data_IF_146132744741
#
_entry.id   IF_146132744741
#
_cell.length_a   1.000
_cell.length_b   1.000
_cell.length_c   1.000
_cell.angle_alpha   90.00
_cell.angle_beta   90.00
_cell.angle_gamma   90.00
#
_symmetry.space_group_name_H-M   'P 1'
#
loop_
_entity.id
_entity.type
_entity.pdbx_description
1 polymer ?
#
# COMPACT_ATOMS: atom_id res chain seq x y z
N UNK A 1 -11.91 -8.21 -13.18
CA UNK A 1 -12.64 -6.86 -13.68
C UNK A 1 -12.76 -6.76 -15.15
N UNK A 2 -11.70 -6.91 -15.75
CA UNK A 2 -10.71 -6.74 -17.02
C UNK A 2 -11.69 -7.53 -18.09
N UNK A 3 -12.25 -8.87 -17.20
CA UNK A 3 -13.33 -9.88 -17.81
C UNK A 3 -15.09 -9.14 -17.71
N UNK A 4 -15.21 -8.15 -17.30
CA UNK A 4 -16.65 -8.03 -17.07
C UNK A 4 -16.66 -6.49 -18.14
N UNK A 5 -15.40 -6.06 -17.93
CA UNK A 5 -15.61 -4.72 -19.18
C UNK A 5 -15.61 -4.72 -20.49
N UNK A 6 -14.89 -5.90 -20.99
CA UNK A 6 -14.68 -6.71 -21.88
C UNK A 6 -16.14 -7.42 -22.53
N UNK A 7 -16.83 -8.18 -21.49
CA UNK A 7 -18.15 -9.37 -21.73
C UNK A 7 -19.42 -8.07 -21.84
N UNK A 8 -19.07 -6.52 -21.03
CA UNK A 8 -20.31 -5.43 -21.40
C UNK A 8 -20.00 -4.36 -22.80
N UNK A 9 -19.14 -4.70 -23.25
CA UNK A 9 -18.07 -4.15 -24.40
C UNK A 9 -18.59 -5.34 -25.73
N UNK A 10 -18.71 -6.16 -25.83
CA UNK A 10 -19.05 -7.44 -26.51
C UNK A 10 -20.22 -7.63 -26.65
N UNK A 11 -21.42 -7.08 -25.54
CA UNK A 11 -23.09 -7.32 -25.37
C UNK A 11 -23.73 -5.91 -26.33
N UNK A 12 -22.94 -4.97 -26.25
CA UNK A 12 -23.48 -3.61 -26.95
C UNK A 12 -23.14 -3.79 -28.51
N UNK A 13 -22.14 -4.45 -28.74
CA UNK A 13 -21.44 -4.77 -30.04
C UNK A 13 -22.14 -5.99 -30.89
N UNK A 14 -22.57 -6.87 -30.59
CA UNK A 14 -23.60 -7.81 -31.22
C UNK A 14 -25.02 -7.06 -31.55
N UNK A 15 -25.27 -5.94 -31.37
CA UNK A 15 -26.68 -5.59 -31.34
C UNK A 15 -26.56 -4.24 -32.32
N UNK A 16 -25.30 -3.91 -33.07
CA UNK A 16 -24.74 -3.13 -33.79
C UNK A 16 -25.04 -3.64 -34.82
N UNK A 17 -25.18 -3.34 -36.06
CA UNK A 17 -25.07 -3.84 -37.35
C UNK A 17 -24.29 -2.90 -38.17
N UNK A 18 -23.34 -1.83 -37.84
CA UNK A 18 -22.35 -0.88 -37.82
C UNK A 18 -21.85 -0.96 -39.30
N UNK A 19 -21.91 -0.48 -40.44
CA UNK A 19 -21.09 -0.93 -42.00
C UNK A 19 -19.81 -0.22 -41.89
N UNK A 20 -19.85 1.09 -41.18
CA UNK A 20 -18.54 1.73 -40.78
C UNK A 20 -17.72 1.39 -39.86
N UNK A 21 -17.54 0.65 -39.42
CA UNK A 21 -16.34 0.26 -39.00
C UNK A 21 -15.17 0.02 -39.87
N UNK A 22 -14.47 0.55 -40.14
CA UNK A 22 -13.42 0.51 -41.53
C UNK A 22 -13.03 1.22 -41.04
N UNK A 23 -12.96 2.58 -40.42
CA UNK A 23 -11.83 3.39 -40.28
C UNK A 23 -10.91 3.06 -38.70
N UNK A 24 -11.80 2.03 -38.11
CA UNK A 24 -11.60 1.87 -36.52
C UNK A 24 -10.31 0.76 -36.97
N UNK A 25 -10.50 -0.08 -37.83
CA UNK A 25 -9.38 -1.09 -38.09
C UNK A 25 -8.16 -1.00 -38.00
N UNK A 26 -7.93 0.46 -38.99
CA UNK A 26 -6.72 0.66 -39.05
C UNK A 26 -5.77 1.27 -38.04
N UNK A 27 -6.25 1.60 -37.14
CA UNK A 27 -5.74 1.96 -35.87
C UNK A 27 -5.49 0.77 -34.44
N UNK A 28 -6.02 -0.36 -34.95
CA UNK A 28 -5.74 -1.66 -34.09
C UNK A 28 -4.29 -2.12 -34.41
N UNK A 29 -3.55 -1.74 -33.63
CA UNK A 29 -2.21 -2.93 -33.87
C UNK A 29 -2.65 -4.94 -34.25
N UNK A 30 -1.95 -4.83 -34.94
CA UNK A 30 -2.33 -6.16 -35.71
C UNK A 30 -2.53 -7.39 -34.35
N UNK A 31 -1.50 -7.59 -33.16
CA UNK A 31 -1.49 -8.83 -32.26
C UNK A 31 -2.72 -8.26 -31.27
N UNK A 32 -3.35 -6.97 -31.28
CA UNK A 32 -4.52 -6.59 -30.57
C UNK A 32 -5.75 -6.89 -31.16
N UNK A 33 -5.98 -6.71 -32.94
CA UNK A 33 -7.01 -7.09 -33.74
C UNK A 33 -6.75 -8.93 -33.92
N UNK A 34 -5.54 -9.48 -33.93
CA UNK A 34 -5.94 -11.12 -34.00
C UNK A 34 -6.71 -11.35 -32.34
N UNK A 35 -6.10 -10.90 -31.33
CA UNK A 35 -6.46 -11.37 -29.72
C UNK A 35 -8.19 -11.39 -29.80
N UNK A 36 -8.34 -9.80 -30.37
CA UNK A 36 -9.69 -9.42 -29.99
C UNK A 36 -10.84 -10.68 -31.27
N UNK A 37 -10.13 -11.02 -32.63
CA UNK A 37 -10.94 -11.99 -33.37
C UNK A 37 -11.11 -13.26 -32.89
N UNK A 38 -9.86 -13.82 -31.98
CA UNK A 38 -9.74 -15.22 -31.33
C UNK A 38 -11.05 -14.97 -30.30
N UNK A 39 -10.65 -14.03 -29.29
CA UNK A 39 -11.84 -13.84 -28.11
C UNK A 39 -13.25 -14.32 -28.95
N UNK A 40 -13.47 -13.48 -29.60
CA UNK A 40 -15.00 -13.19 -30.60
C UNK A 40 -15.18 -14.80 -31.34
N UNK A 41 -14.26 -15.20 -31.43
CA UNK A 41 -14.54 -17.09 -31.72
C UNK A 41 -14.51 -17.73 -31.27
N UNK A 42 -14.32 -17.38 -29.88
CA UNK A 42 -14.20 -18.63 -28.63
C UNK A 42 -13.11 -19.48 -28.08
N UNK A 43 -11.98 -18.77 -29.55
CA UNK A 43 -10.88 -19.43 -29.05
C UNK A 43 -9.87 -19.03 -27.79
N UNK A 44 -9.68 -20.27 -26.95
CA UNK A 44 -8.84 -19.21 -25.61
C UNK A 44 -7.28 -19.19 -26.08
N UNK A 45 -7.56 -17.73 -25.89
CA UNK A 45 -6.06 -17.16 -25.57
C UNK A 45 -5.03 -17.70 -24.89
N UNK A 46 -4.10 -18.37 -25.35
CA UNK A 46 -2.81 -18.92 -24.75
C UNK A 46 -2.39 -18.01 -23.87
N UNK A 47 -2.22 -17.99 -22.68
CA UNK A 47 -1.42 -17.15 -21.78
C UNK A 47 0.15 -17.53 -21.76
N UNK A 48 1.43 -17.16 -22.02
CA UNK A 48 2.45 -17.65 -21.35
C UNK A 48 2.89 -16.60 -21.43
N UNK A 49 4.33 -17.13 -20.51
CA UNK A 49 5.30 -16.04 -19.89
C UNK A 49 5.66 -15.09 -20.97
N UNK A 50 5.92 -15.63 -21.99
CA UNK A 50 6.25 -14.56 -23.18
C UNK A 50 5.46 -13.42 -23.66
N UNK A 51 4.18 -13.63 -23.07
CA UNK A 51 3.17 -12.12 -23.50
C UNK A 51 3.33 -11.32 -22.27
N UNK A 52 3.78 -11.89 -21.23
CA UNK A 52 4.31 -10.89 -20.40
C UNK A 52 5.24 -9.55 -20.75
N UNK A 53 6.04 -10.18 -21.46
CA UNK A 53 7.11 -9.27 -22.13
C UNK A 53 6.67 -8.43 -23.34
N UNK A 54 5.84 -8.89 -23.93
CA UNK A 54 4.86 -8.32 -25.07
C UNK A 54 4.46 -7.03 -24.79
N UNK A 55 3.47 -7.31 -23.45
CA UNK A 55 2.19 -6.29 -23.15
C UNK A 55 2.20 -5.61 -21.87
N UNK A 56 3.34 -5.86 -21.33
CA UNK A 56 3.86 -5.13 -19.82
C UNK A 56 4.75 -4.56 -19.87
N UNK A 57 4.79 -3.36 -19.25
CA UNK A 57 5.78 -2.48 -18.69
C UNK A 57 7.13 -3.73 -18.28
N UNK A 58 7.93 -3.53 -18.45
CA UNK A 58 9.09 -4.29 -18.17
C UNK A 58 10.05 -4.18 -16.54
N UNK A 59 9.23 -3.38 -15.82
CA UNK A 59 9.60 -3.38 -14.81
C UNK A 59 9.76 -4.08 -13.37
N UNK A 60 9.26 -5.41 -14.33
CA UNK A 60 9.47 -6.73 -13.30
C UNK A 60 10.07 -7.94 -14.12
N UNK A 61 10.85 -8.35 -13.33
CA UNK A 61 11.09 -9.78 -13.67
C UNK A 61 10.11 -11.10 -13.09
N UNK A 62 9.26 -11.20 -13.42
CA UNK A 62 8.61 -12.85 -12.98
C UNK A 62 9.02 -13.87 -13.03
N UNK A 63 8.88 -14.71 -12.37
CA UNK A 63 9.04 -15.82 -12.37
C UNK A 63 8.78 -16.47 -13.75
N UNK A 64 9.00 -17.50 -14.12
CA UNK A 64 9.24 -18.61 -15.21
C UNK A 64 7.26 -19.30 -15.58
N UNK A 65 7.15 -19.94 -13.94
CA UNK A 65 6.06 -20.27 -14.17
C UNK A 65 4.78 -19.42 -13.78
N UNK A 66 3.63 -19.52 -14.22
CA UNK A 66 2.44 -19.02 -14.19
C UNK A 66 1.50 -19.60 -13.22
N UNK A 67 0.89 -19.30 -11.63
CA UNK A 67 0.04 -20.03 -10.99
C UNK A 67 -1.31 -19.70 -11.62
N UNK A 68 -2.40 -20.51 -11.18
CA UNK A 68 -3.90 -20.71 -11.48
C UNK A 68 -4.64 -20.83 -10.89
N UNK A 69 -3.85 -21.07 -9.34
CA UNK A 69 -4.75 -21.24 -8.51
C UNK A 69 -4.04 -22.07 -6.86
N UNK A 70 -4.46 -21.38 -5.86
CA UNK A 70 -3.83 -21.44 -4.50
C UNK A 70 -4.81 -21.45 -3.71
N UNK A 71 -4.52 -22.40 -2.34
CA UNK A 71 -5.14 -22.82 -1.41
C UNK A 71 -4.10 -22.68 -0.20
N UNK A 72 -4.06 -22.04 0.92
CA UNK A 72 -3.39 -22.08 2.38
C UNK A 72 -1.98 -22.11 1.35
N UNK A 73 -1.27 -22.37 1.78
CA UNK A 73 0.06 -22.07 1.59
C UNK A 73 0.76 -22.75 0.39
N UNK A 74 0.17 -23.51 -0.70
CA UNK A 74 0.21 -24.02 -1.60
C UNK A 74 -0.40 -22.95 -3.06
N UNK A 75 0.11 -23.19 -3.85
CA UNK A 75 -0.19 -22.80 -5.47
C UNK A 75 0.25 -23.37 -6.31
N UNK A 76 -0.55 -23.67 -7.52
CA UNK A 76 -0.31 -24.71 -8.63
C UNK A 76 -0.10 -23.58 -9.85
N UNK A 77 0.69 -24.22 -10.91
CA UNK A 77 0.73 -23.77 -11.94
C UNK A 77 -0.28 -24.08 -13.49
N UNK A 78 -0.23 -24.02 -14.48
CA UNK A 78 -0.73 -23.91 -15.80
C UNK A 78 -0.37 -25.32 -15.88
N UNK A 79 0.94 -25.73 -15.49
CA UNK A 79 0.52 -27.73 -16.01
C UNK A 79 0.67 -28.32 -14.37
N UNK A 80 -0.15 -27.74 -13.61
CA UNK A 80 -0.40 -28.10 -11.96
C UNK A 80 0.34 -29.00 -11.57
N UNK A 81 1.27 -28.37 -11.64
CA UNK A 81 2.87 -27.92 -10.32
C UNK A 81 2.36 -27.19 -9.37
N UNK A 82 2.75 -28.63 -8.35
CA UNK A 82 2.72 -27.63 -6.70
C UNK A 82 4.01 -27.36 -6.36
N UNK A 83 3.37 -25.66 -5.61
CA UNK A 83 4.43 -25.30 -5.44
C UNK A 83 4.02 -24.81 -3.64
N UNK A 84 4.99 -24.52 -2.70
CA UNK A 84 5.07 -24.37 -1.83
C UNK A 84 5.28 -22.53 -1.84
N UNK A 85 4.22 -21.95 -1.34
CA UNK A 85 4.34 -20.05 -1.48
C UNK A 85 5.03 -19.29 -0.35
N UNK A 86 5.91 -19.43 -0.22
CA UNK A 86 6.81 -19.03 1.27
C UNK A 86 6.91 -17.15 0.89
N UNK A 87 6.48 -16.35 -0.26
CA UNK A 87 6.76 -15.24 -0.52
C UNK A 87 5.03 -14.46 -0.25
N UNK A 88 4.41 -15.04 0.32
CA UNK A 88 2.53 -15.03 0.53
C UNK A 88 2.38 -13.89 -0.39
N UNK A 89 2.48 -13.38 -1.25
CA UNK A 89 2.52 -12.03 -1.97
C UNK A 89 3.04 -10.58 -1.24
N UNK A 90 4.51 -10.78 -1.12
CA UNK A 90 5.24 -10.05 -0.22
C UNK A 90 4.41 -9.66 1.32
N UNK A 91 4.38 -10.79 2.30
CA UNK A 91 3.99 -10.75 3.41
C UNK A 91 2.15 -10.01 3.44
N UNK A 92 1.43 -10.53 2.56
CA UNK A 92 0.48 -9.94 2.47
C UNK A 92 -0.83 -11.53 2.50
N UNK A 93 -0.44 -12.40 2.11
CA UNK A 93 -1.75 -13.43 2.56
C UNK A 93 -1.45 -14.59 3.70
N UNK A 94 -1.94 -12.89 4.99
CA UNK A 94 -1.64 -13.94 5.85
C UNK A 94 -2.16 -15.12 6.84
N UNK A 95 -3.32 -15.13 5.85
CA UNK A 95 -4.44 -16.55 5.82
C UNK A 95 -4.05 -16.78 4.90
N UNK A 96 -3.31 -17.13 3.94
CA UNK A 96 -2.76 -18.16 2.98
C UNK A 96 -4.02 -17.78 1.83
N UNK A 97 -3.86 -18.23 0.46
CA UNK A 97 -4.65 -18.51 -0.21
C UNK A 97 -5.83 -18.67 -0.26
N UNK A 98 -7.23 -18.10 -1.04
CA UNK A 98 -8.77 -18.29 -0.57
C UNK A 98 -9.05 -18.87 0.49
N UNK A 99 -8.56 -18.61 1.40
CA UNK A 99 -9.30 -18.59 2.98
C UNK A 99 -10.89 -18.87 2.72
N UNK A 100 -11.26 -19.97 3.20
CA UNK A 100 -12.79 -19.86 3.23
C UNK A 100 -13.71 -19.12 3.45
N UNK A 101 -13.41 -17.89 4.71
CA UNK A 101 -14.20 -16.96 5.74
C UNK A 101 -13.94 -16.07 4.62
N UNK A 102 -13.03 -15.86 3.94
CA UNK A 102 -12.43 -14.55 3.31
C UNK A 102 -13.15 -14.62 1.68
N UNK A 103 -13.43 -16.02 1.63
CA UNK A 103 -13.90 -15.72 -0.09
C UNK A 103 -15.55 -15.90 -0.07
N UNK A 104 -15.83 -16.52 1.53
CA UNK A 104 -17.52 -15.86 1.71
C UNK A 104 -17.86 -14.83 2.05
N UNK A 105 -17.53 -14.17 2.97
CA UNK A 105 -17.21 -12.68 2.72
C UNK A 105 -16.77 -11.61 1.28
N UNK A 106 -16.42 -12.31 0.74
CA UNK A 106 -16.10 -11.51 -0.61
C UNK A 106 -17.44 -11.71 -1.52
N UNK A 107 -17.82 -12.94 -1.56
CA UNK A 107 -18.89 -13.42 -2.53
C UNK A 107 -20.54 -12.48 -2.07
N UNK A 108 -20.41 -12.69 -0.26
CA UNK A 108 -22.14 -12.40 0.04
C UNK A 108 -21.55 -10.41 -0.18
N UNK A 109 -20.47 -9.96 -0.14
CA UNK A 109 -20.54 -8.15 -0.19
C UNK A 109 -20.26 -7.98 -1.84
N UNK A 110 -19.86 -8.75 -2.49
CA UNK A 110 -20.05 -8.70 -3.86
C UNK A 110 -20.98 -8.20 -4.65
N UNK A 111 -22.55 -9.33 -3.89
CA UNK A 111 -23.88 -9.28 -4.25
C UNK A 111 -24.62 -7.97 -3.37
N UNK A 112 -23.86 -7.13 -3.01
CA UNK A 112 -24.57 -6.25 -2.34
C UNK A 112 -24.13 -4.74 -2.66
N UNK A 113 -22.96 -4.47 -2.42
CA UNK A 113 -22.51 -3.22 -2.72
C UNK A 113 -20.90 -3.29 -3.03
N UNK A 114 -20.20 -2.49 -4.29
CA UNK A 114 -19.34 -2.58 -4.35
C UNK A 114 -18.30 -0.68 -4.35
N UNK A 115 -18.84 0.09 -4.95
CA UNK A 115 -18.09 1.12 -4.66
C UNK A 115 -18.96 2.53 -4.13
N UNK A 116 -18.68 3.23 -3.74
CA UNK A 116 -20.14 4.31 -3.27
C UNK A 116 -18.85 5.81 -3.74
N UNK A 117 -17.75 6.02 -3.51
CA UNK A 117 -17.10 6.94 -3.04
C UNK A 117 -17.17 7.04 -1.67
N UNK A 118 -16.23 8.59 -1.24
CA UNK A 118 -16.40 9.11 -0.29
C UNK A 118 -17.41 10.49 0.27
N UNK A 119 -18.29 10.44 -1.37
CA UNK A 119 -19.63 11.12 -0.86
C UNK A 119 -20.74 10.77 0.31
N UNK A 120 -20.33 9.29 0.27
CA UNK A 120 -21.24 8.59 1.42
C UNK A 120 -20.08 7.78 2.14
N UNK A 121 -20.53 6.92 2.89
CA UNK A 121 -20.05 6.29 4.21
C UNK A 121 -20.54 4.60 3.76
N UNK A 122 -19.91 3.59 4.48
CA UNK A 122 -20.41 2.32 4.19
C UNK A 122 -20.17 1.60 5.61
N UNK A 123 -21.01 0.55 5.75
CA UNK A 123 -20.49 -0.33 7.22
C UNK A 123 -19.18 -1.14 6.83
N UNK A 124 -19.22 -2.04 6.48
CA UNK A 124 -17.52 -2.56 6.42
C UNK A 124 -16.86 -1.36 6.86
N UNK A 125 -16.33 -0.07 6.39
CA UNK A 125 -15.76 0.85 6.57
C UNK A 125 -15.85 1.21 8.14
N UNK A 126 -16.62 1.32 8.41
CA UNK A 126 -17.03 2.07 9.93
C UNK A 126 -16.71 1.06 10.76
N UNK A 127 -17.25 -0.14 10.65
CA UNK A 127 -16.80 -1.63 11.46
C UNK A 127 -15.23 -1.69 11.66
N UNK A 128 -14.63 -1.88 10.72
CA UNK A 128 -13.18 -1.96 10.21
C UNK A 128 -12.63 -0.64 10.82
N UNK A 129 -12.91 0.49 11.10
CA UNK A 129 -12.32 1.58 11.65
C UNK A 129 -12.36 1.59 13.41
N UNK A 130 -13.84 1.47 13.48
CA UNK A 130 -14.36 0.88 15.12
C UNK A 130 -13.20 -0.15 15.86
N UNK A 131 -13.18 -1.01 15.12
CA UNK A 131 -12.47 -2.63 15.22
C UNK A 131 -11.10 -2.24 16.00
N UNK A 132 -10.37 -1.11 14.98
CA UNK A 132 -8.89 -0.27 14.76
C UNK A 132 -8.56 0.17 15.93
N UNK A 133 -9.89 1.27 16.28
CA UNK A 133 -9.30 1.99 17.04
C UNK A 133 -9.74 1.35 18.54
N UNK A 134 -10.74 0.42 18.52
CA UNK A 134 -10.88 -0.69 19.82
C UNK A 134 -9.37 -1.54 20.08
N UNK A 135 -8.79 -1.20 19.35
CA UNK A 135 -7.76 -2.23 19.33
C UNK A 135 -6.59 -1.81 19.52
N UNK A 136 -6.14 -0.17 19.24
CA UNK A 136 -4.63 0.76 18.99
C UNK A 136 -5.20 1.67 20.13
N UNK A 137 -3.98 2.74 20.42
CA UNK A 137 -3.84 3.56 20.73
C UNK A 137 -4.83 4.86 19.72
N UNK A 138 -5.26 4.57 18.43
CA UNK A 138 -5.81 5.74 17.38
C UNK A 138 -7.28 5.89 18.30
N UNK A 139 -7.75 6.89 17.67
CA UNK A 139 -9.17 7.50 17.95
C UNK A 139 -9.93 7.53 16.22
N UNK A 140 -8.94 8.11 15.39
CA UNK A 140 -9.39 8.11 13.94
C UNK A 140 -8.63 7.19 13.27
N UNK A 141 -9.44 6.80 12.00
CA UNK A 141 -8.33 5.80 11.20
C UNK A 141 -8.93 6.42 9.50
N UNK A 142 -8.07 6.49 8.32
CA UNK A 142 -7.85 7.22 7.19
C UNK A 142 -7.86 5.90 6.54
N UNK A 143 -8.84 5.70 5.65
CA UNK A 143 -8.78 4.37 4.73
C UNK A 143 -8.12 4.81 3.29
N UNK A 144 -6.67 4.00 2.31
CA UNK A 144 -6.90 4.07 1.14
C UNK A 144 -6.35 2.72 0.10
N UNK A 145 -6.24 2.95 -0.83
CA UNK A 145 -5.84 1.52 -1.26
C UNK A 145 -4.46 0.77 -1.08
N UNK A 146 -3.36 1.46 -0.49
CA UNK A 146 -2.10 0.82 -0.29
C UNK A 146 -1.45 1.05 0.51
N UNK A 147 -0.57 0.80 0.72
CA UNK A 147 0.54 1.34 2.10
C UNK A 147 1.18 3.04 1.30
N UNK A 148 1.83 2.79 0.40
CA UNK A 148 2.04 4.16 -0.22
C UNK A 148 0.86 5.05 0.08
N UNK A 149 0.04 4.79 -0.19
CA UNK A 149 -0.93 6.06 -0.01
C UNK A 149 -1.53 6.39 1.58
N UNK A 150 -1.31 5.62 2.03
CA UNK A 150 -1.58 5.79 3.83
C UNK A 150 0.08 6.58 4.28
N UNK A 151 0.73 6.28 3.91
CA UNK A 151 2.07 6.75 4.09
C UNK A 151 2.29 8.21 3.12
N UNK A 152 1.73 8.39 2.63
CA UNK A 152 1.73 9.38 1.78
C UNK A 152 0.76 10.33 2.49
N UNK A 153 -0.43 10.03 3.06
CA UNK A 153 -1.61 10.60 3.99
C UNK A 153 -0.53 11.30 5.23
N UNK A 154 -0.11 9.75 6.34
CA UNK A 154 0.88 10.44 7.61
C UNK A 154 1.73 11.77 7.22
N UNK A 155 2.82 11.62 6.39
CA UNK A 155 3.89 12.23 5.85
C UNK A 155 3.21 13.84 5.65
N UNK A 156 1.93 13.44 4.89
CA UNK A 156 1.06 15.42 4.53
C UNK A 156 0.33 15.08 5.93
N UNK A 157 -0.44 14.78 7.09
CA UNK A 157 -0.44 15.10 7.70
C UNK A 157 0.07 15.64 9.34
N UNK A 158 1.43 14.86 9.28
CA UNK A 158 2.96 15.32 10.14
C UNK A 158 3.15 16.65 9.58
N UNK A 159 3.24 17.18 8.63
CA UNK A 159 3.44 18.58 8.30
C UNK A 159 2.80 19.32 7.72
N UNK A 160 1.56 19.15 7.86
CA UNK A 160 0.18 20.27 8.47
C UNK A 160 -0.10 20.49 9.56
N UNK A 161 -0.23 19.05 10.31
CA UNK A 161 -0.37 19.51 11.82
C UNK A 161 1.05 19.99 12.58
N UNK A 162 2.41 20.14 12.06
CA UNK A 162 3.30 21.31 11.77
C UNK A 162 3.38 22.72 11.46
N UNK A 163 2.75 22.83 10.66
CA UNK A 163 2.48 23.56 9.97
C UNK A 163 1.49 24.55 10.55
N UNK A 164 0.50 24.32 11.53
CA UNK A 164 -0.43 24.63 12.20
C UNK A 164 -0.16 25.15 13.67
N UNK A 165 0.53 24.44 14.30
CA UNK A 165 1.56 24.50 15.34
C UNK A 165 2.64 25.26 15.45
N UNK A 166 3.51 25.36 14.44
CA UNK A 166 4.66 25.91 14.68
C UNK A 166 5.23 26.09 13.38
N UNK A 167 4.26 26.90 12.18
CA UNK A 167 4.71 27.66 10.96
C UNK A 167 5.81 26.66 10.07
N UNK A 168 5.81 27.33 9.04
CA UNK A 168 6.09 26.36 7.97
C UNK A 168 8.03 26.30 7.77
N UNK A 169 8.36 26.38 8.62
CA UNK A 169 9.57 26.34 9.03
C UNK A 169 10.47 24.81 9.12
N UNK A 170 8.93 24.53 10.16
CA UNK A 170 9.26 22.55 11.03
C UNK A 170 8.46 21.93 9.86
N UNK A 171 9.30 21.70 9.07
CA UNK A 171 8.62 20.89 7.87
C UNK A 171 9.59 19.74 7.06
N UNK A 172 10.97 19.23 7.85
CA UNK A 172 11.73 18.11 8.21
C UNK A 172 11.30 16.58 7.95
N UNK A 173 11.29 15.83 7.67
CA UNK A 173 11.01 14.51 7.81
C UNK A 173 12.14 13.70 7.89
N UNK A 174 12.73 12.81 8.85
CA UNK A 174 13.39 12.27 8.90
C UNK A 174 13.43 10.77 8.43
N UNK A 175 14.11 10.08 7.85
CA UNK A 175 13.97 8.75 7.94
C UNK A 175 14.91 7.74 8.03
N UNK A 176 14.93 6.37 8.00
CA UNK A 176 15.94 5.40 7.83
C UNK A 176 16.43 5.10 6.55
N UNK A 177 17.56 5.10 6.43
CA UNK A 177 18.43 4.31 5.42
C UNK A 177 18.09 2.86 5.17
N UNK A 178 17.78 2.42 3.93
CA UNK A 178 17.42 1.15 3.76
C UNK A 178 15.88 0.96 4.11
N UNK A 179 14.88 1.72 4.29
CA UNK A 179 13.69 1.73 4.74
C UNK A 179 13.01 2.00 3.65
N UNK A 180 11.45 1.14 3.22
CA UNK A 180 10.72 1.03 2.55
C UNK A 180 9.04 1.45 2.47
N UNK A 181 8.84 2.91 2.31
CA UNK A 181 7.50 2.98 2.21
C UNK A 181 6.80 3.59 1.21
N UNK A 182 7.12 2.75 0.06
CA UNK A 182 6.39 3.06 -1.00
C UNK A 182 7.14 3.50 -2.09
N UNK A 183 6.27 3.23 -3.16
CA UNK A 183 6.49 4.20 -4.61
C UNK A 183 5.78 5.07 -5.11
N UNK A 184 5.33 5.81 -4.46
CA UNK A 184 4.46 7.06 -5.06
C UNK A 184 5.48 8.27 -4.85
N UNK A 185 5.66 9.10 -5.36
CA UNK A 185 6.91 10.19 -5.71
C UNK A 185 7.32 10.85 -3.78
N UNK A 186 6.30 10.99 -3.07
CA UNK A 186 6.87 11.38 -1.68
C UNK A 186 7.43 10.29 -0.94
N UNK A 187 6.68 9.31 -0.73
CA UNK A 187 6.96 8.11 -0.34
C UNK A 187 8.53 7.24 -0.77
N UNK A 188 8.75 7.53 -2.05
CA UNK A 188 9.85 6.45 -2.64
C UNK A 188 11.14 7.86 -2.31
N UNK A 189 10.95 9.13 -2.15
CA UNK A 189 12.31 9.58 -1.36
C UNK A 189 12.39 9.66 0.21
N UNK A 190 11.07 9.01 0.84
CA UNK A 190 11.24 8.86 2.21
C UNK A 190 12.06 7.47 2.50
N UNK A 191 12.26 6.39 1.39
CA UNK A 191 12.27 5.29 1.69
C UNK A 191 13.92 5.20 1.56
N UNK A 192 14.94 5.62 2.39
CA UNK A 192 16.17 5.86 2.18
C UNK A 192 17.26 4.91 1.19
N UNK A 193 16.38 4.57 0.26
CA UNK A 193 16.98 3.54 -1.10
C UNK A 193 16.83 4.08 -2.39
N UNK A 194 18.65 4.99 -2.70
CA UNK A 194 18.23 5.65 -3.74
C UNK A 194 18.04 4.62 -5.10
N UNK A 195 18.14 3.79 -5.06
CA UNK A 195 17.98 2.89 -6.42
C UNK A 195 16.46 2.53 -6.91
N UNK A 196 15.87 3.05 -5.54
CA UNK A 196 14.57 3.36 -6.01
C UNK A 196 13.72 4.42 -6.75
N UNK A 197 14.54 5.99 -5.97
CA UNK A 197 14.27 7.40 -6.46
C UNK A 197 15.38 7.61 -7.25
N UNK A 198 16.34 7.50 -7.62
CA UNK A 198 16.85 7.80 -8.45
C UNK A 198 16.45 8.24 -9.88
N UNK A 199 16.90 9.28 -10.83
CA UNK A 199 16.10 9.30 -11.69
C UNK A 199 15.00 9.79 -11.83
N UNK A 200 14.18 9.87 -11.06
CA UNK A 200 12.44 10.55 -10.98
C UNK A 200 12.62 11.94 -10.54
N UNK A 201 13.71 12.56 -10.38
CA UNK A 201 13.88 14.25 -9.91
C UNK A 201 12.87 15.02 -10.58
N UNK A 202 12.56 16.50 -9.78
CA UNK A 202 12.82 16.76 -8.29
C UNK A 202 12.70 16.08 -7.52
N UNK A 203 13.18 15.94 -6.39
CA UNK A 203 12.52 15.21 -5.23
C UNK A 203 11.74 16.00 -4.34
N UNK A 204 10.87 15.85 -3.40
CA UNK A 204 10.64 16.83 -2.92
C UNK A 204 11.71 17.06 -1.37
N UNK A 205 11.36 18.39 -0.86
CA UNK A 205 12.30 18.76 -0.34
C UNK A 205 12.04 18.78 1.20
N UNK A 206 12.60 18.88 1.94
CA UNK A 206 12.74 18.71 3.58
C UNK A 206 12.61 17.00 3.99
N UNK A 207 14.00 16.04 3.59
CA UNK A 207 13.76 14.56 3.88
C UNK A 207 15.39 14.65 3.94
N UNK A 208 15.81 13.87 5.70
CA UNK A 208 17.05 13.45 5.81
C UNK A 208 16.88 11.96 5.92
N UNK A 209 17.93 11.42 5.77
CA UNK A 209 18.04 9.94 6.04
C UNK A 209 19.55 9.56 7.13
N UNK A 210 18.94 8.91 7.82
CA UNK A 210 20.11 8.60 9.08
C UNK A 210 20.40 7.00 9.16
N UNK A 211 21.25 6.31 9.14
CA UNK A 211 21.52 4.98 10.05
C UNK A 211 20.35 4.50 10.74
N UNK A 212 19.74 3.27 10.52
CA UNK A 212 19.16 2.30 11.59
C UNK A 212 19.74 1.90 12.75
N UNK A 213 19.12 2.17 14.00
CA UNK A 213 20.27 1.90 14.94
C UNK A 213 20.85 2.49 15.55
N UNK A 214 21.16 3.50 15.04
CA UNK A 214 21.91 4.57 15.38
C UNK A 214 20.96 6.08 15.95
N UNK A 215 20.90 6.18 17.21
CA UNK A 215 20.55 7.21 18.08
C UNK A 215 21.03 8.07 17.74
N UNK A 216 22.72 8.31 18.02
CA UNK A 216 23.22 9.21 17.84
C UNK A 216 23.58 10.21 16.72
N UNK A 217 23.69 9.15 15.85
CA UNK A 217 23.67 9.88 14.47
C UNK A 217 22.19 10.61 14.31
N UNK A 218 20.74 9.96 14.35
CA UNK A 218 19.46 10.82 14.61
C UNK A 218 19.50 12.06 15.31
N UNK A 219 19.93 11.84 16.62
CA UNK A 219 20.66 13.00 17.65
C UNK A 219 20.86 14.39 16.68
N UNK A 220 22.13 14.03 16.19
CA UNK A 220 22.58 14.89 14.99
C UNK A 220 22.27 15.59 13.95
N UNK A 221 21.21 14.82 13.55
CA UNK A 221 20.43 15.93 12.95
C UNK A 221 19.14 16.23 13.08
N UNK A 222 18.27 15.74 14.22
CA UNK A 222 17.02 16.55 14.61
C UNK A 222 17.56 17.81 14.71
N UNK A 223 16.42 18.86 14.71
CA UNK A 223 16.17 20.18 15.39
C UNK A 223 15.10 20.34 15.61
N UNK A 224 14.56 21.88 15.90
CA UNK A 224 13.19 22.84 16.02
C UNK A 224 12.75 22.60 14.50
N UNK A 225 13.30 22.69 13.44
CA UNK A 225 12.77 21.87 12.27
C UNK A 225 11.93 20.66 11.32
N UNK A 226 12.14 19.85 12.48
CA UNK A 226 11.77 18.45 12.19
C UNK A 226 10.60 18.22 13.17
N UNK A 227 9.73 18.20 11.88
CA UNK A 227 8.01 17.89 12.37
C UNK A 227 8.14 16.48 12.17
N UNK A 228 8.61 15.10 11.78
CA UNK A 228 8.31 13.94 12.39
C UNK A 228 9.71 12.92 11.55
N UNK A 229 9.39 12.16 12.58
CA UNK A 229 10.49 10.74 12.28
C UNK A 229 9.47 9.31 11.74
N UNK A 230 9.78 8.83 10.48
CA UNK A 230 9.57 8.00 10.15
C UNK A 230 10.27 6.39 10.21
N UNK A 231 9.72 5.47 10.29
CA UNK A 231 10.59 4.39 10.71
C UNK A 231 9.37 2.92 10.55
N UNK A 232 10.06 1.89 10.00
CA UNK A 232 9.57 0.81 10.05
C UNK A 232 10.34 0.14 11.74
N UNK A 233 8.93 -0.20 12.20
CA UNK A 233 9.33 -1.00 13.44
C UNK A 233 10.07 -1.95 13.55
N UNK A 234 10.28 -2.85 12.19
CA UNK A 234 11.24 -3.75 11.86
C UNK A 234 11.28 -3.60 10.22
N UNK A 235 12.56 -3.08 9.65
CA UNK A 235 12.94 -2.99 8.21
C UNK A 235 12.51 -4.49 7.99
N UNK A 236 11.54 -4.48 6.55
CA UNK A 236 11.23 -5.54 6.62
C UNK A 236 12.16 -5.99 5.03
N UNK A 237 11.67 -4.93 3.73
CA UNK A 237 12.16 -4.96 2.81
C UNK A 237 13.91 -4.81 2.98
N UNK A 238 14.32 -4.19 3.69
CA UNK A 238 15.78 -4.02 3.63
C UNK A 238 16.46 -4.44 4.48
N UNK A 239 16.28 -6.06 4.61
CA UNK A 239 16.71 -7.01 4.95
C UNK A 239 16.49 -7.75 6.41
N UNK A 240 14.93 -7.27 6.91
CA UNK A 240 14.90 -8.01 8.10
C UNK A 240 15.48 -7.83 9.55
N UNK A 241 15.62 -6.50 9.28
CA UNK A 241 16.70 -5.71 10.57
C UNK A 241 15.66 -5.31 11.32
N UNK A 242 15.58 -6.11 13.13
CA UNK A 242 14.92 -5.76 14.20
C UNK A 242 16.02 -4.55 14.67
N UNK A 243 14.99 -3.60 14.95
CA UNK A 243 15.00 -2.42 16.12
C UNK A 243 15.70 -2.91 17.55
N UNK A 244 17.00 -2.35 17.48
CA UNK A 244 17.25 -2.12 19.27
C UNK A 244 16.15 -2.15 19.94
N UNK A 245 15.86 -2.09 21.12
CA UNK A 245 14.53 -1.41 21.87
C UNK A 245 14.76 -0.07 22.40
N UNK A 246 16.26 -0.30 23.06
CA UNK A 246 16.89 1.39 23.23
C UNK A 246 17.04 2.17 22.21
N UNK A 247 17.08 1.80 21.19
CA UNK A 247 16.91 2.83 19.61
C UNK A 247 15.70 3.63 19.50
N UNK A 248 14.58 2.34 19.50
CA UNK A 248 13.52 2.83 19.52
C UNK A 248 12.88 3.66 20.58
N UNK A 249 12.85 3.35 22.22
CA UNK A 249 12.55 4.53 23.15
C UNK A 249 13.33 5.39 22.74
N UNK A 250 14.90 5.46 22.30
CA UNK A 250 15.40 6.96 22.32
C UNK A 250 15.12 7.54 20.78
N UNK A 251 14.18 6.97 19.86
CA UNK A 251 13.43 7.59 18.97
C UNK A 251 12.30 8.36 19.49
N UNK A 252 11.55 7.94 20.28
CA UNK A 252 10.48 8.37 20.87
C UNK A 252 11.18 9.84 21.74
N UNK A 253 11.75 9.47 22.54
CA UNK A 253 12.31 10.22 23.80
C UNK A 253 12.87 11.85 22.84
N UNK A 254 13.43 11.45 21.59
CA UNK A 254 13.81 12.68 20.26
C UNK A 254 12.74 13.87 19.78
N UNK A 255 12.03 12.53 19.59
CA UNK A 255 10.49 12.96 18.86
C UNK A 255 10.03 13.61 20.14
N UNK A 256 9.99 13.36 21.20
CA UNK A 256 9.17 14.26 22.33
C UNK A 256 9.92 15.74 22.42
N UNK A 257 11.66 15.21 22.63
CA UNK A 257 12.29 16.72 22.89
C UNK A 257 12.36 17.56 22.23
N UNK A 258 11.92 17.35 20.66
CA UNK A 258 11.59 18.30 19.52
C UNK A 258 10.22 18.61 18.92
N UNK A 259 9.59 18.14 19.81
CA UNK A 259 7.99 18.36 19.56
C UNK A 259 7.72 17.64 18.04
N UNK A 260 8.40 16.72 17.94
CA UNK A 260 8.33 15.96 16.42
C UNK A 260 7.06 15.07 16.66
N UNK A 261 6.71 14.52 15.63
CA UNK A 261 5.52 13.50 15.46
C UNK A 261 6.39 11.80 15.10
N UNK A 262 6.21 11.09 15.83
CA UNK A 262 6.53 9.20 15.73
C UNK A 262 5.57 8.85 14.42
N UNK A 263 6.22 8.40 13.29
CA UNK A 263 5.05 7.37 12.37
C UNK A 263 5.62 6.48 12.24
N UNK A 264 4.95 5.63 12.60
CA UNK A 264 5.67 3.83 12.09
C UNK A 264 4.67 3.24 11.22
N UNK A 265 5.53 3.17 10.22
CA UNK A 265 5.43 2.01 9.44
C UNK A 265 5.18 1.02 9.18
N UNK A 266 3.82 0.47 10.10
CA UNK A 266 3.69 -1.45 10.15
C UNK A 266 2.71 -1.71 8.54
N UNK A 267 3.07 -1.34 7.47
CA UNK A 267 2.56 -1.95 6.65
C UNK A 267 2.66 -3.37 6.32
N UNK A 268 4.30 -3.93 7.06
CA UNK A 268 4.84 -5.54 6.86
C UNK A 268 4.64 -5.99 8.10
N UNK A 269 5.19 -4.82 8.98
CA UNK A 269 4.98 -6.09 10.47
C UNK A 269 3.82 -5.74 11.02
N UNK A 270 2.95 -4.84 10.63
CA UNK A 270 1.57 -5.06 11.47
C UNK A 270 1.03 -6.14 11.26
N UNK A 271 -0.32 -6.53 11.83
CA UNK A 271 -2.21 -7.46 11.62
C UNK A 271 -0.78 -9.04 11.86
N UNK A 272 -0.28 -9.09 13.16
CA UNK A 272 0.04 -10.41 13.70
C UNK A 272 1.31 -10.78 13.36
N UNK A 273 2.13 -10.21 12.40
CA UNK A 273 3.73 -10.52 11.37
C UNK A 273 4.78 -10.48 12.39
N UNK A 274 4.83 -10.06 14.05
CA UNK A 274 5.62 -9.67 14.61
C UNK A 274 5.10 -10.68 15.86
N UNK A 275 3.89 -11.30 16.01
CA UNK A 275 3.30 -11.73 17.06
C UNK A 275 2.17 -11.04 18.23
N UNK A 276 2.56 -9.76 17.51
CA UNK A 276 1.37 -9.03 18.61
C UNK A 276 0.09 -8.87 17.28
N UNK A 277 -0.57 -7.67 17.73
CA UNK A 277 -1.64 -6.94 16.36
C UNK A 277 -0.48 -6.35 15.70
N UNK A 278 -0.44 -5.12 16.19
CA UNK A 278 1.03 -4.57 15.85
C UNK A 278 2.14 -4.37 16.69
N UNK A 279 3.62 -4.05 15.66
CA UNK A 279 4.96 -4.41 16.07
C UNK A 279 5.06 -3.15 17.42
N UNK A 280 4.92 -2.74 17.53
CA UNK A 280 4.63 -1.45 18.46
C UNK A 280 4.41 -1.63 19.87
N UNK A 281 3.59 -2.78 20.02
CA UNK A 281 3.00 -3.40 21.20
C UNK A 281 3.60 -3.87 21.91
N UNK A 282 4.66 -4.73 21.22
CA UNK A 282 6.16 -5.35 21.76
C UNK A 282 6.94 -4.96 22.38
N UNK A 283 7.46 -3.37 21.25
CA UNK A 283 8.25 -2.39 21.63
C UNK A 283 7.63 -1.70 22.82
N UNK A 284 7.10 -1.81 23.33
CA UNK A 284 6.76 -0.44 24.26
C UNK A 284 6.52 0.80 24.25
N UNK A 285 6.40 1.26 23.02
CA UNK A 285 6.72 2.35 22.17
C UNK A 285 5.80 3.07 21.55
N UNK A 286 4.63 4.09 21.32
CA UNK A 286 3.22 4.35 21.24
C UNK A 286 3.68 5.44 20.27
N UNK A 287 3.20 4.83 18.57
CA UNK A 287 3.81 6.27 17.55
C UNK A 287 2.74 7.13 17.79
N UNK A 288 2.57 8.00 17.29
CA UNK A 288 2.10 9.39 16.84
C UNK A 288 0.80 9.06 15.76
N UNK A 289 1.57 8.63 14.57
CA UNK A 289 0.96 8.45 13.51
C UNK A 289 1.33 6.42 13.31
N UNK A 290 0.56 5.61 13.13
CA UNK A 290 0.53 4.24 12.33
C UNK A 290 -0.19 3.99 11.02
N UNK A 291 0.90 3.50 10.14
CA UNK A 291 0.30 2.60 9.15
C UNK A 291 0.03 1.29 8.84
N UNK A 292 -0.99 0.94 8.23
CA UNK A 292 -1.15 -0.43 7.86
C UNK A 292 -1.60 -0.81 6.40
N UNK A 293 -1.54 -1.88 6.07
CA UNK A 293 -1.82 -2.33 4.74
C UNK A 293 -1.76 -3.77 4.73
N UNK A 294 -1.10 -4.68 3.26
CA UNK A 294 -0.45 -5.91 3.34
C UNK A 294 -2.05 -6.95 4.09
N UNK A 295 -1.27 -7.55 5.34
CA UNK A 295 -2.10 -8.74 5.62
C UNK A 295 -3.42 -8.20 6.23
N UNK A 296 -3.44 -6.60 6.47
CA UNK A 296 -4.71 -5.80 6.97
C UNK A 296 -5.87 -6.26 5.73
N UNK A 297 -5.94 -6.27 4.21
CA UNK A 297 -6.38 -6.98 3.32
C UNK A 297 -6.59 -8.22 2.98
N UNK A 298 -5.92 -9.33 3.34
CA UNK A 298 -5.26 -10.43 3.38
C UNK A 298 -5.59 -11.12 1.79
N UNK A 299 -5.05 -10.01 1.02
CA UNK A 299 -4.98 -10.21 -0.18
C UNK A 299 -5.97 -9.16 -1.10
N UNK A 300 -6.65 -8.62 -0.68
CA UNK A 300 -7.30 -7.21 -1.22
C UNK A 300 -6.70 -5.99 -0.74
N UNK A 301 -6.55 -5.26 -2.29
CA UNK A 301 -6.08 -3.79 -1.59
C UNK A 301 -6.74 -2.86 -0.73
N UNK A 302 -5.75 -2.54 0.40
CA UNK A 302 -6.29 -1.64 1.02
C UNK A 302 -5.18 -1.19 2.37
N UNK A 303 -5.34 0.09 2.55
CA UNK A 303 -4.06 0.49 3.60
C UNK A 303 -5.17 1.42 4.76
N UNK A 304 -4.85 1.53 6.11
CA UNK A 304 -5.15 2.47 7.00
C UNK A 304 -3.93 2.91 7.68
N UNK A 305 -4.20 4.46 7.77
CA UNK A 305 -3.65 5.06 8.90
C UNK A 305 -4.74 5.62 10.12
N UNK A 306 -3.44 5.30 11.23
CA UNK A 306 -4.64 5.29 12.10
C UNK A 306 -3.77 6.22 12.80
N UNK A 307 -4.36 7.34 13.87
CA UNK A 307 -3.90 8.66 14.53
C UNK A 307 -4.81 8.69 15.53
N UNK A 308 -4.14 9.46 16.27
CA UNK A 308 -5.60 10.50 17.49
C UNK A 308 -6.43 11.49 17.03
N UNK A 309 -7.06 11.86 17.85
CA UNK A 309 -8.31 12.84 17.23
C UNK A 309 -6.90 14.12 17.17
N UNK A 310 -6.48 14.74 18.21
CA UNK A 310 -5.84 15.76 18.32
C UNK A 310 -4.83 16.02 17.01
N UNK A 311 -4.06 15.08 16.06
CA UNK A 311 -3.70 14.60 14.95
C UNK A 311 -4.37 15.12 13.64
N UNK A 312 -5.22 13.59 14.10
CA UNK A 312 -6.03 13.67 12.65
C UNK A 312 -6.99 14.85 12.30
N UNK A 313 -7.22 15.87 13.44
CA UNK A 313 -8.34 16.88 12.79
C UNK A 313 -7.66 17.90 12.00
N UNK A 314 -6.27 17.72 11.95
CA UNK A 314 -5.63 18.64 10.47
C UNK A 314 -5.53 17.98 9.35
N UNK A 315 -6.08 16.97 8.88
CA UNK A 315 -6.28 17.37 7.84
C UNK A 315 -8.40 17.07 7.64
N UNK A 316 -8.03 18.66 7.06
CA UNK A 316 -9.93 18.76 6.84
C UNK A 316 -10.24 18.73 6.22
N UNK A 317 -11.59 18.57 5.72
CA UNK A 317 -12.62 18.78 4.21
C UNK A 317 -12.14 18.59 3.22
N UNK A 318 -11.49 18.26 2.09
CA UNK A 318 -11.00 18.88 0.87
C UNK A 318 -9.09 19.05 0.75
N UNK A 319 -8.81 18.66 2.04
CA UNK A 319 -7.45 18.81 2.18
C UNK A 319 -6.76 17.10 1.62
N UNK A 320 -7.24 16.73 1.73
CA UNK A 320 -6.41 15.15 1.22
C UNK A 320 -7.51 13.70 0.89
N UNK A 321 -7.48 12.96 0.25
CA UNK A 321 -8.25 11.90 -0.40
C UNK A 321 -7.82 11.56 -1.27
N UNK A 322 -8.92 10.30 -2.05
CA UNK A 322 -8.82 9.71 -2.57
C UNK A 322 -10.23 9.26 -3.35
N UNK A 323 -10.62 8.59 -4.63
CA UNK A 323 -11.73 8.17 -5.32
C UNK A 323 -11.84 6.58 -4.64
N UNK A 324 -11.33 5.91 -4.22
CA UNK A 324 -11.47 4.76 -3.08
C UNK A 324 -10.93 4.55 -2.20
N UNK A 325 -10.63 5.48 -1.46
CA UNK A 325 -10.19 5.76 -0.43
C UNK A 325 -11.30 6.71 0.68
N UNK A 326 -11.30 6.87 1.99
CA UNK A 326 -11.84 7.01 3.05
C UNK A 326 -12.81 6.30 3.55
#
# INVERSE_FOLDING_TARGET
FTYIVMRFLCKTCQSLDIPSLKPFTSAIKPPILRALIMYLKGIPMQVTRELFNEVMVPNYNPAAMIPVRGQGSRIWDQDDNEYIDFAGGIAVNVLGHCHPELVKVLKEQGEKLWHLSNVYTNEPALRLAKKLTEATFAELVYFANSGAEVNEAALKLARRWALDHYGPEKDQIIAFNQGFHGRTFFTVTVGGQAAYSDGFGPKPGGIDHTPYNDLAALEAIMSDKTCAVMMEPLQGEGGIICPDPKFVKGVRALCDKHNALLIFDEVQSGIGRTGDLFAYMGLDVVPDILTSAKSLGGGIPIGAMLTTKAIGEHLKVGTHGSTYGG
#
